data_IF_004177270053
#
_entry.id   IF_004177270053
#
_cell.length_a   1.000
_cell.length_b   1.000
_cell.length_c   1.000
_cell.angle_alpha   90.00
_cell.angle_beta   90.00
_cell.angle_gamma   90.00
#
_symmetry.space_group_name_H-M   'P 1'
#
loop_
_entity.id
_entity.type
_entity.pdbx_description
1 polymer ?
#
# COMPACT_ATOMS: atom_id res chain seq x y z
N UNK A 1 -8.64 19.67 3.88
CA UNK A 1 -7.23 19.37 4.29
C UNK A 1 -7.03 18.71 5.15
N UNK A 2 -6.29 18.12 5.34
CA UNK A 2 -5.50 17.20 6.78
C UNK A 2 -4.75 18.71 7.83
N UNK A 3 -5.08 18.56 8.97
CA UNK A 3 -5.06 19.26 9.99
C UNK A 3 -3.85 19.01 10.54
N UNK A 4 -2.79 19.20 11.16
CA UNK A 4 -1.93 18.78 11.79
C UNK A 4 -2.14 18.52 13.72
N UNK A 5 -2.60 17.67 14.40
CA UNK A 5 -3.31 17.71 15.31
C UNK A 5 -2.55 17.50 16.77
N UNK A 6 -1.26 16.71 16.86
CA UNK A 6 -0.45 16.33 17.80
C UNK A 6 0.93 16.55 16.76
N UNK A 7 1.83 17.09 17.26
CA UNK A 7 3.36 16.78 17.08
C UNK A 7 3.90 16.71 17.94
N UNK A 8 5.07 15.65 18.25
CA UNK A 8 6.02 15.49 19.99
C UNK A 8 7.06 15.14 19.27
N UNK A 9 8.44 15.46 19.89
CA UNK A 9 9.79 14.90 19.21
C UNK A 9 10.52 15.12 20.37
N UNK A 10 11.43 14.04 20.64
CA UNK A 10 12.38 13.64 21.37
C UNK A 10 13.46 13.53 21.05
N UNK A 11 14.57 12.75 21.35
CA UNK A 11 15.75 12.93 21.28
C UNK A 11 16.10 11.52 19.94
N UNK A 12 15.04 10.69 20.41
CA UNK A 12 14.81 9.10 19.35
C UNK A 12 13.59 9.07 18.96
N UNK A 13 12.66 9.97 19.01
CA UNK A 13 11.51 9.78 18.04
C UNK A 13 10.71 10.89 17.72
N UNK A 14 10.09 10.95 16.88
CA UNK A 14 9.19 11.76 16.00
C UNK A 14 7.65 11.09 16.00
N UNK A 15 6.59 11.91 16.28
CA UNK A 15 5.36 11.69 16.24
C UNK A 15 4.79 12.47 15.45
N UNK A 16 4.08 12.30 14.54
CA UNK A 16 3.07 13.78 13.90
C UNK A 16 2.02 13.01 13.81
N UNK A 17 0.62 13.32 14.49
CA UNK A 17 -0.84 13.23 14.40
C UNK A 17 -1.37 13.95 12.95
N UNK A 18 -1.95 13.73 12.00
CA UNK A 18 -2.83 14.39 11.22
C UNK A 18 -4.08 14.12 11.48
N UNK A 19 -5.25 15.26 11.01
CA UNK A 19 -6.41 14.65 11.39
C UNK A 19 -7.58 15.29 9.97
N UNK A 20 -8.52 14.36 9.72
CA UNK A 20 -9.83 15.12 8.62
C UNK A 20 -11.20 14.64 9.16
N UNK A 21 -11.74 15.71 9.05
CA UNK A 21 -13.21 15.40 9.13
C UNK A 21 -14.09 15.68 7.78
N UNK A 22 -14.95 14.70 7.81
CA UNK A 22 -16.06 14.88 6.35
C UNK A 22 -17.49 15.25 7.02
N UNK A 23 -17.88 16.08 7.16
CA UNK A 23 -19.22 16.80 7.51
C UNK A 23 -20.08 17.33 6.47
N UNK A 24 -21.76 17.23 6.59
CA UNK A 24 -22.71 17.75 5.78
C UNK A 24 -22.48 19.27 5.45
N UNK A 25 -21.51 19.90 6.58
CA UNK A 25 -20.81 21.60 6.07
C UNK A 25 -20.26 22.09 5.76
N UNK A 26 -19.10 20.95 5.08
CA UNK A 26 -18.01 21.68 4.49
C UNK A 26 -16.78 20.97 3.40
N UNK A 27 -17.87 19.66 2.69
CA UNK A 27 -16.72 19.50 1.86
C UNK A 27 -17.61 18.95 0.78
N UNK A 28 -16.15 19.00 -0.31
CA UNK A 28 -16.47 18.52 -1.81
C UNK A 28 -16.36 17.11 -1.38
N UNK A 29 -15.97 16.21 -0.73
CA UNK A 29 -15.64 14.76 -0.54
C UNK A 29 -17.19 14.21 -0.11
N UNK A 30 -17.81 15.06 0.62
CA UNK A 30 -19.20 14.61 1.58
C UNK A 30 -20.21 14.77 0.30
N UNK A 31 -19.73 15.67 -0.47
CA UNK A 31 -20.77 16.10 -1.77
C UNK A 31 -20.42 14.42 -2.42
N UNK A 32 -19.92 13.77 -2.92
CA UNK A 32 -19.90 12.47 -3.40
C UNK A 32 -19.62 11.37 -2.92
N UNK A 33 -19.43 11.61 -1.49
CA UNK A 33 -19.14 10.09 -0.43
C UNK A 33 -20.16 11.13 1.04
N UNK A 34 -21.00 10.93 0.57
CA UNK A 34 -22.06 11.05 1.91
C UNK A 34 -22.31 10.69 3.02
N UNK A 35 -20.87 10.52 3.85
CA UNK A 35 -20.88 9.80 4.92
C UNK A 35 -20.00 10.66 6.01
N UNK A 36 -20.50 10.97 7.03
CA UNK A 36 -19.62 11.72 8.47
C UNK A 36 -18.55 10.88 8.77
N UNK A 37 -17.61 11.10 8.99
CA UNK A 37 -16.22 10.48 9.23
C UNK A 37 -14.97 10.96 10.05
N UNK A 38 -14.43 10.69 10.85
CA UNK A 38 -13.42 10.99 11.22
C UNK A 38 -12.08 10.19 10.43
N UNK A 39 -10.99 10.68 9.84
CA UNK A 39 -9.99 10.04 10.01
C UNK A 39 -8.85 10.64 10.33
N UNK A 40 -7.89 9.93 10.76
CA UNK A 40 -6.59 10.02 11.44
C UNK A 40 -5.79 9.24 10.67
N UNK A 41 -4.25 10.44 10.67
CA UNK A 41 -3.43 9.61 10.26
C UNK A 41 -2.22 9.80 11.04
N UNK A 42 -1.44 9.09 11.53
CA UNK A 42 -0.36 8.83 12.60
C UNK A 42 0.94 8.50 11.93
N UNK A 43 1.69 8.88 12.12
CA UNK A 43 3.69 8.74 11.43
C UNK A 43 4.23 8.79 12.73
N UNK A 44 4.90 7.87 13.16
CA UNK A 44 5.95 7.94 14.39
C UNK A 44 7.40 7.17 13.46
N UNK A 45 8.14 7.89 13.58
CA UNK A 45 9.62 7.76 12.84
C UNK A 45 10.63 7.58 14.17
N UNK A 46 11.41 6.73 14.26
CA UNK A 46 12.37 6.31 15.29
C UNK A 46 13.64 5.57 14.50
N UNK A 47 14.70 4.98 15.03
CA UNK A 47 15.64 4.38 14.69
C UNK A 47 14.85 3.28 13.94
N UNK A 48 13.98 2.56 14.32
CA UNK A 48 13.59 1.44 13.21
C UNK A 48 12.36 1.36 12.21
N UNK A 49 12.68 2.63 11.98
CA UNK A 49 12.01 3.15 10.53
C UNK A 49 10.68 4.05 10.54
N UNK A 50 10.01 3.99 9.96
CA UNK A 50 8.68 5.09 9.81
C UNK A 50 7.29 3.94 10.18
N UNK A 51 6.89 3.71 11.15
CA UNK A 51 5.41 3.72 11.20
C UNK A 51 4.00 4.14 10.32
N UNK A 52 3.70 3.83 9.63
CA UNK A 52 2.34 4.87 9.94
C UNK A 52 1.22 4.15 10.67
N UNK A 53 -0.11 4.25 10.76
CA UNK A 53 -1.50 4.30 11.43
C UNK A 53 -2.31 4.82 10.40
N UNK A 54 -3.44 4.34 10.34
CA UNK A 54 -4.80 4.89 9.43
C UNK A 54 -5.35 4.46 10.37
N UNK A 55 -6.36 5.57 10.90
CA UNK A 55 -7.85 4.92 11.56
C UNK A 55 -8.85 6.48 10.96
N UNK A 56 -10.15 5.19 10.74
CA UNK A 56 -11.25 5.76 9.92
C UNK A 56 -12.40 5.41 11.15
N UNK A 57 -12.98 6.57 11.44
CA UNK A 57 -14.51 6.22 12.58
C UNK A 57 -15.19 6.87 11.76
N UNK A 58 -16.34 5.83 11.74
CA UNK A 58 -17.70 6.50 10.61
C UNK A 58 -18.88 6.78 12.10
N UNK A 59 -19.01 7.96 11.75
CA UNK A 59 -19.72 9.09 12.62
C UNK A 59 -21.24 9.09 11.85
N UNK A 60 -21.18 8.41 10.45
CA UNK A 60 -22.73 8.84 10.06
C UNK A 60 -24.13 7.69 11.07
N UNK A 61 -25.05 7.79 10.64
CA UNK A 61 -26.09 6.99 11.23
C UNK A 61 -26.08 5.54 10.29
N UNK A 62 -25.58 4.91 8.90
CA UNK A 62 -25.99 4.37 8.24
C UNK A 62 -23.97 3.62 7.88
N UNK A 63 -23.79 2.23 7.59
CA UNK A 63 -23.05 1.59 7.82
C UNK A 63 -22.17 2.51 6.74
N UNK A 64 -20.55 3.07 6.48
CA UNK A 64 -19.94 3.74 5.17
C UNK A 64 -18.75 2.67 5.12
N UNK A 65 -19.11 2.31 3.49
CA UNK A 65 -17.89 1.55 2.43
C UNK A 65 -16.75 2.30 2.81
N UNK A 66 -15.41 1.71 3.33
CA UNK A 66 -14.41 1.43 3.73
C UNK A 66 -13.38 1.08 2.57
N UNK A 67 -13.05 1.34 1.96
CA UNK A 67 -11.18 1.49 1.41
C UNK A 67 -10.55 2.09 1.70
N UNK A 68 -8.93 1.15 1.90
CA UNK A 68 -7.92 2.62 2.15
C UNK A 68 -6.44 2.19 1.24
N UNK A 69 -6.02 2.60 0.31
CA UNK A 69 -4.45 2.49 -0.32
C UNK A 69 -3.99 3.66 0.06
N UNK A 70 -2.79 3.20 -0.33
CA UNK A 70 -1.30 4.51 -0.72
C UNK A 70 -0.72 4.42 -1.60
N UNK A 71 -0.59 5.51 -2.43
CA UNK A 71 0.21 5.26 -3.50
C UNK A 71 1.54 6.17 -3.25
N UNK A 72 2.53 4.91 -3.26
CA UNK A 72 3.88 5.25 -2.01
C UNK A 72 5.13 4.98 -3.17
N UNK A 73 5.18 6.07 -3.90
CA UNK A 73 6.58 5.79 -4.57
C UNK A 73 7.82 5.88 -3.94
N UNK A 74 8.57 5.09 -4.23
CA UNK A 74 10.17 4.53 -4.02
C UNK A 74 11.24 4.96 -5.06
N UNK A 75 11.33 6.30 -4.59
CA UNK A 75 12.34 6.45 -5.82
C UNK A 75 13.85 5.15 -5.41
N UNK A 76 14.65 5.38 -6.65
CA UNK A 76 16.27 4.51 -6.94
C UNK A 76 16.93 5.96 -7.46
N UNK A 77 18.00 5.69 -7.64
CA UNK A 77 18.90 4.84 -7.09
C UNK A 77 18.79 5.56 -5.14
N UNK A 78 18.11 4.61 -4.09
CA UNK A 78 18.64 5.33 -2.57
C UNK A 78 20.01 5.13 -1.62
N UNK A 79 20.47 4.01 -2.56
CA UNK A 79 21.52 3.48 -2.08
C UNK A 79 23.28 3.08 -2.47
N UNK A 80 23.06 4.36 -3.53
CA UNK A 80 24.17 4.44 -4.46
C UNK A 80 23.75 3.39 -5.62
N UNK A 81 24.77 3.48 -6.64
CA UNK A 81 24.78 2.35 -7.89
C UNK A 81 23.92 3.26 -8.65
N UNK A 82 23.64 2.63 -9.86
CA UNK A 82 22.59 2.64 -11.22
C UNK A 82 21.20 2.04 -10.91
N UNK A 83 20.27 2.58 -11.55
CA UNK A 83 18.96 1.69 -11.70
C UNK A 83 19.06 0.85 -11.67
N UNK A 84 19.71 -0.29 -12.63
CA UNK A 84 19.60 -1.55 -13.01
C UNK A 84 20.05 -2.07 -11.70
N UNK A 85 20.75 -1.58 -10.93
CA UNK A 85 21.14 -2.08 -9.54
C UNK A 85 19.90 -2.64 -8.56
N UNK A 86 18.47 -2.13 -8.82
CA UNK A 86 17.59 -2.46 -8.11
C UNK A 86 16.47 -3.40 -8.22
N UNK A 87 16.12 -4.11 -7.67
CA UNK A 87 15.25 -5.25 -7.95
C UNK A 87 14.00 -4.87 -6.97
N UNK A 88 12.81 -5.26 -7.19
CA UNK A 88 11.57 -5.37 -6.40
C UNK A 88 10.86 -6.89 -6.20
N UNK A 89 10.74 -6.56 -5.14
CA UNK A 89 10.01 -7.91 -4.54
C UNK A 89 8.52 -7.72 -3.69
N UNK A 90 7.22 -8.55 -4.17
CA UNK A 90 6.06 -7.71 -3.09
C UNK A 90 5.57 -9.41 -2.86
N UNK A 91 4.53 -9.51 -2.14
CA UNK A 91 4.23 -10.38 -1.41
C UNK A 91 2.25 -10.36 -2.34
N UNK A 92 2.88 -10.94 -3.70
CA UNK A 92 1.63 -10.92 -4.04
C UNK A 92 1.59 -12.32 -4.58
N UNK A 93 0.07 -12.78 -4.84
CA UNK A 93 -0.47 -14.05 -5.22
C UNK A 93 -0.92 -13.88 -6.17
N UNK A 94 -2.35 -14.07 -6.44
CA UNK A 94 -2.72 -14.17 -8.45
C UNK A 94 -2.82 -12.73 -8.85
N UNK A 95 -3.07 -12.76 -10.43
CA UNK A 95 -3.05 -10.99 -10.94
C UNK A 95 -4.56 -10.93 -11.23
N UNK A 96 -5.14 -10.27 -10.62
CA UNK A 96 -6.53 -9.55 -11.15
C UNK A 96 -6.65 -9.46 -12.64
N UNK A 97 -7.69 -10.00 -13.43
CA UNK A 97 -7.75 -9.83 -15.04
C UNK A 97 -9.07 -8.43 -15.06
N UNK A 98 -8.02 -7.66 -15.43
CA UNK A 98 -8.89 -6.36 -15.93
C UNK A 98 -9.78 -6.28 -17.71
N UNK A 99 -10.58 -5.72 -17.74
CA UNK A 99 -11.64 -5.13 -18.92
C UNK A 99 -10.80 -3.88 -19.22
N UNK A 100 -11.25 -3.81 -20.27
CA UNK A 100 -11.35 -2.74 -21.29
C UNK A 100 -10.98 -1.02 -20.37
N UNK A 101 -11.50 -0.84 -19.55
CA UNK A 101 -11.47 -0.16 -18.51
C UNK A 101 -10.57 -0.13 -17.79
N UNK A 102 -9.72 -0.85 -17.64
CA UNK A 102 -8.97 -1.36 -15.95
C UNK A 102 -9.68 -1.41 -14.95
N UNK A 103 -10.98 -2.40 -15.37
CA UNK A 103 -11.99 -3.01 -14.14
C UNK A 103 -11.20 -4.53 -13.51
N UNK A 104 -11.40 -4.48 -11.95
CA UNK A 104 -11.38 -5.91 -12.29
C UNK A 104 -12.92 -7.07 -12.83
N UNK A 105 -12.73 -8.01 -13.78
CA UNK A 105 -13.52 -8.78 -14.41
C UNK A 105 -13.80 -9.78 -13.20
N UNK A 106 -13.44 -9.95 -12.21
CA UNK A 106 -13.59 -10.70 -10.92
C UNK A 106 -12.83 -12.22 -11.19
N UNK A 107 -11.76 -12.34 -12.70
CA UNK A 107 -11.40 -13.77 -12.72
C UNK A 107 -10.23 -13.13 -12.32
N UNK A 108 -9.70 -14.25 -11.83
CA UNK A 108 -7.94 -14.13 -11.26
C UNK A 108 -7.27 -14.77 -12.50
N UNK A 109 -5.83 -14.81 -12.76
CA UNK A 109 -5.23 -15.06 -12.99
C UNK A 109 -3.81 -15.57 -12.46
N UNK A 110 -3.18 -16.72 -13.38
CA UNK A 110 -1.75 -17.09 -12.59
C UNK A 110 -1.06 -15.93 -12.68
N UNK A 111 0.48 -16.23 -12.25
CA UNK A 111 1.36 -15.09 -12.46
C UNK A 111 2.35 -15.46 -13.57
N UNK A 112 2.06 -14.48 -14.35
CA UNK A 112 3.16 -14.68 -16.16
C UNK A 112 4.58 -14.86 -14.96
N UNK A 113 5.15 -15.00 -15.94
CA UNK A 113 7.44 -14.98 -16.01
C UNK A 113 7.85 -13.79 -15.36
N UNK A 114 6.90 -12.91 -15.93
CA UNK A 114 7.35 -11.49 -15.36
C UNK A 114 7.44 -11.00 -14.28
N UNK A 115 5.72 -10.98 -13.91
CA UNK A 115 5.40 -10.97 -11.94
C UNK A 115 5.64 -12.24 -11.24
N UNK A 116 5.72 -13.93 -11.76
CA UNK A 116 6.25 -14.53 -10.49
C UNK A 116 7.53 -14.14 -10.19
N UNK A 117 8.62 -12.93 -10.83
CA UNK A 117 9.92 -12.56 -10.35
C UNK A 117 9.75 -11.87 -9.23
N UNK A 118 8.47 -10.71 -8.80
CA UNK A 118 7.97 -9.89 -7.28
C UNK A 118 8.03 -11.23 -6.66
N UNK A 119 7.51 -12.44 -6.26
CA UNK A 119 7.85 -13.27 -5.49
C UNK A 119 9.42 -13.90 -5.56
N UNK A 120 10.34 -14.12 -6.23
CA UNK A 120 11.52 -14.57 -6.10
C UNK A 120 12.46 -14.50 -7.26
N UNK A 121 13.43 -14.09 -6.92
CA UNK A 121 14.67 -12.81 -7.57
C UNK A 121 14.63 -11.63 -7.80
N UNK A 122 13.49 -11.18 -7.73
CA UNK A 122 12.99 -9.73 -7.47
C UNK A 122 12.82 -9.40 -9.54
N UNK A 123 11.59 -8.51 -9.63
CA UNK A 123 11.64 -7.59 -10.75
C UNK A 123 12.68 -6.24 -10.91
N UNK A 124 13.05 -6.16 -11.83
CA UNK A 124 14.00 -4.79 -12.16
C UNK A 124 12.52 -3.60 -12.16
N UNK A 125 13.03 -2.57 -11.58
CA UNK A 125 12.28 -1.47 -11.05
C UNK A 125 11.96 -0.27 -12.19
N UNK A 126 13.62 -0.09 -13.28
CA UNK A 126 13.72 0.15 -14.56
C UNK A 126 14.02 -0.71 -15.67
N UNK A 127 13.83 -0.28 -16.88
CA UNK A 127 14.85 -0.66 -17.88
C UNK A 127 13.42 -2.43 -17.93
N UNK A 128 12.41 -2.36 -17.96
CA UNK A 128 11.40 -3.64 -17.65
C UNK A 128 10.10 -3.15 -18.31
N UNK A 129 9.09 -3.94 -18.76
CA UNK A 129 8.27 -3.84 -19.24
C UNK A 129 7.16 -2.97 -18.20
N UNK A 130 6.46 -2.32 -18.59
CA UNK A 130 5.34 -1.50 -18.07
C UNK A 130 4.47 -2.07 -17.02
N UNK A 131 4.22 -2.37 -15.83
CA UNK A 131 3.68 -2.71 -14.93
C UNK A 131 2.62 -1.42 -14.71
N UNK A 132 1.59 -1.93 -14.70
CA UNK A 132 -0.19 -1.69 -14.40
C UNK A 132 -1.06 -2.50 -13.47
N UNK A 133 -0.53 -3.30 -12.52
CA UNK A 133 -1.50 -4.40 -12.66
C UNK A 133 -1.75 -4.74 -10.96
N UNK A 134 -3.02 -5.48 -10.26
CA UNK A 134 -3.32 -5.68 -9.66
C UNK A 134 -3.63 -6.92 -8.96
N UNK A 135 -2.70 -7.26 -7.76
CA UNK A 135 -3.22 -8.42 -7.18
C UNK A 135 -3.28 -8.58 -6.05
N UNK A 136 -3.98 -9.60 -5.81
CA UNK A 136 -4.30 -10.54 -4.34
C UNK A 136 -2.79 -10.49 -3.58
N UNK A 137 -3.06 -9.96 -2.79
CA UNK A 137 -1.70 -10.49 -1.21
C UNK A 137 -1.64 -11.93 -1.10
N UNK A 138 -0.78 -12.66 -1.31
CA UNK A 138 0.12 -13.49 -0.82
C UNK A 138 1.92 -13.06 -0.18
N UNK A 139 1.61 -13.73 0.96
CA UNK A 139 3.19 -13.60 1.87
C UNK A 139 4.02 -14.32 0.42
N UNK A 140 5.44 -13.87 0.79
CA UNK A 140 6.53 -14.54 0.24
C UNK A 140 7.89 -14.73 1.33
N UNK A 141 8.37 -15.89 1.17
CA UNK A 141 9.70 -15.67 2.05
C UNK A 141 10.96 -14.91 1.91
N UNK A 142 11.09 -14.36 3.18
CA UNK A 142 12.26 -13.39 3.09
C UNK A 142 13.34 -13.72 3.91
N UNK A 143 14.29 -13.84 3.55
CA UNK A 143 15.73 -14.34 4.81
C UNK A 143 15.04 -15.64 5.52
N UNK A 144 14.42 -16.50 5.18
CA UNK A 144 13.90 -17.59 5.41
C UNK A 144 12.59 -17.78 6.35
N UNK A 145 11.74 -16.03 6.05
CA UNK A 145 10.36 -15.75 6.95
C UNK A 145 9.64 -15.23 6.35
N UNK A 146 8.16 -16.06 6.79
CA UNK A 146 7.33 -15.52 6.30
C UNK A 146 7.40 -13.56 6.23
N UNK A 147 7.06 -13.19 4.73
CA UNK A 147 6.81 -11.93 4.71
C UNK A 147 5.78 -11.32 4.23
N UNK A 148 5.26 -10.20 4.56
CA UNK A 148 3.50 -9.68 3.86
C UNK A 148 4.33 -7.92 4.19
N UNK A 149 4.45 -7.83 2.33
CA UNK A 149 4.77 -6.29 2.29
C UNK A 149 5.68 -5.92 0.65
N UNK A 150 6.40 -5.22 0.62
CA UNK A 150 7.10 -5.06 -0.78
C UNK A 150 8.84 -4.72 -0.07
N UNK A 151 9.64 -5.06 -0.91
CA UNK A 151 10.82 -4.46 -0.29
C UNK A 151 11.21 -4.03 -2.09
N UNK A 152 12.07 -3.05 -1.64
CA UNK A 152 13.58 -2.61 -2.91
C UNK A 152 14.70 -3.39 -2.46
N UNK A 153 15.55 -3.26 -2.87
CA UNK A 153 17.25 -4.26 -2.56
C UNK A 153 17.70 -3.50 -3.94
N UNK A 154 19.01 -2.97 -3.17
CA UNK A 154 20.19 -3.22 -4.41
C UNK A 154 20.79 -4.12 -3.88
N UNK A 155 21.21 -4.64 -5.32
CA UNK A 155 21.63 -5.69 -5.43
C UNK A 155 23.50 -5.52 -5.48
N UNK A 156 24.21 -4.25 -5.43
CA UNK A 156 25.01 -4.00 -5.59
C UNK A 156 25.87 -3.90 -3.96
N UNK A 157 24.78 -3.32 -3.30
CA UNK A 157 25.21 -2.64 -1.98
C UNK A 157 24.33 -3.75 -1.03
N UNK A 158 23.32 -4.08 -0.57
CA UNK A 158 22.83 -5.03 -0.06
C UNK A 158 21.89 -4.60 0.74
N UNK A 159 21.36 -3.00 0.91
CA UNK A 159 20.32 -2.17 1.08
C UNK A 159 19.74 -2.63 0.70
N UNK A 160 18.40 -2.53 1.76
CA UNK A 160 17.46 -2.82 1.47
C UNK A 160 16.10 -1.87 2.31
N UNK A 161 15.23 -1.33 1.11
CA UNK A 161 13.75 -1.11 1.87
C UNK A 161 13.00 -2.01 2.14
N UNK A 162 12.20 -1.51 3.52
CA UNK A 162 11.20 -2.54 3.23
C UNK A 162 9.40 -1.80 3.52
N UNK A 163 8.63 -2.20 2.93
CA UNK A 163 7.33 -2.33 3.11
C UNK A 163 6.37 -2.82 3.56
N UNK A 164 6.96 -3.31 4.90
CA UNK A 164 5.13 -4.15 5.36
C UNK A 164 4.23 -3.55 5.85
N UNK A 165 3.44 -4.52 5.58
CA UNK A 165 1.86 -4.01 5.68
C UNK A 165 0.90 -5.00 6.78
N UNK A 166 -0.54 -4.83 7.55
CA UNK A 166 -0.84 -5.61 8.16
C UNK A 166 -1.75 -6.28 7.43
N UNK A 167 -2.66 -7.25 8.15
CA UNK A 167 -3.75 -8.17 7.58
C UNK A 167 -4.32 -7.42 7.27
N UNK A 168 -4.89 -5.94 7.04
CA UNK A 168 -5.94 -4.97 6.52
C UNK A 168 -5.77 -4.93 5.11
N UNK A 169 -4.48 -5.07 5.09
CA UNK A 169 -4.31 -4.86 3.17
C UNK A 169 -4.58 -6.14 2.54
N UNK A 170 -5.17 -6.53 1.78
CA UNK A 170 -5.33 -7.56 1.34
C UNK A 170 -4.89 -7.76 -0.39
N UNK A 171 -4.46 -6.85 -1.09
CA UNK A 171 -4.17 -6.85 -2.15
C UNK A 171 -2.82 -5.67 -2.58
N UNK A 172 -2.53 -5.71 -3.57
CA UNK A 172 -1.24 -4.54 -4.47
C UNK A 172 -1.73 -3.91 -5.49
N UNK A 173 -1.74 -3.10 -6.04
CA UNK A 173 -1.51 -2.31 -7.12
C UNK A 173 0.07 -1.82 -7.32
N UNK A 174 0.52 -2.23 -8.47
CA UNK A 174 1.92 -1.90 -9.05
C UNK A 174 1.98 -1.43 -9.97
N UNK A 175 3.07 -0.27 -9.45
CA UNK A 175 3.10 0.87 -10.98
C UNK A 175 4.37 1.37 -11.28
N UNK A 176 5.05 1.24 -12.03
CA UNK A 176 6.25 1.67 -12.60
C UNK A 176 6.15 3.01 -13.54
N UNK A 177 5.29 3.58 -13.95
CA UNK A 177 4.93 4.31 -15.10
C UNK A 177 5.71 3.90 -16.78
N UNK A 178 5.55 2.99 -16.66
CA UNK A 178 6.18 2.32 -18.21
C UNK A 178 7.91 1.85 -18.51
N UNK A 179 8.54 1.85 -16.62
CA UNK A 179 9.23 1.25 -16.83
C UNK A 179 10.59 2.02 -16.76
N UNK A 180 10.31 3.50 -17.26
CA UNK A 180 11.43 4.68 -17.49
C UNK A 180 11.71 5.55 -16.89
N UNK A 181 11.27 5.57 -15.48
CA UNK A 181 11.46 6.32 -14.63
C UNK A 181 12.14 6.10 -13.30
N UNK A 182 12.79 6.72 -12.74
CA UNK A 182 13.66 5.95 -11.65
C UNK A 182 13.07 5.73 -10.31
N UNK A 183 11.78 5.42 -10.29
CA UNK A 183 11.00 5.41 -9.43
C UNK A 183 10.02 3.99 -9.59
N UNK A 184 9.23 3.27 -8.59
CA UNK A 184 8.42 2.45 -8.47
C UNK A 184 6.92 2.73 -7.22
N UNK A 185 6.08 2.09 -7.60
CA UNK A 185 5.13 2.40 -6.56
C UNK A 185 4.40 0.87 -6.27
N UNK A 186 4.51 0.37 -5.21
CA UNK A 186 3.65 -0.91 -4.71
C UNK A 186 3.15 -0.42 -4.08
N UNK A 187 1.67 -0.15 -4.09
CA UNK A 187 0.47 0.61 -3.56
C UNK A 187 -0.54 -0.37 -2.74
N UNK A 188 0.19 -0.72 -1.86
CA UNK A 188 -0.41 -1.28 -0.44
C UNK A 188 -2.55 -0.60 -0.82
N UNK A 189 -3.08 -1.74 -0.94
CA UNK A 189 -5.15 -1.61 -0.89
C UNK A 189 -5.64 -2.54 0.31
N UNK A 190 -6.10 -2.25 0.52
CA UNK A 190 -7.67 -3.00 1.72
C UNK A 190 -8.69 -3.74 0.63
N UNK A 191 -8.84 -3.25 -0.52
CA UNK A 191 -9.69 -4.29 -1.15
C UNK A 191 -8.99 -3.81 -2.56
N UNK A 192 -9.91 -4.38 -3.79
CA UNK A 192 -9.70 -4.61 -5.01
C UNK A 192 -10.30 -3.10 -5.64
N UNK A 193 -9.81 -3.01 -6.66
CA UNK A 193 -10.60 -1.85 -7.68
C UNK A 193 -11.88 -2.02 -7.84
N UNK A 194 -12.34 -1.44 -7.48
CA UNK A 194 -14.38 -1.48 -7.33
C UNK A 194 -14.53 -2.52 -7.07
N UNK A 195 -14.51 -2.90 -5.54
CA UNK A 195 -14.81 -4.01 -4.98
C UNK A 195 -16.06 -4.17 -4.55
N UNK A 196 -17.08 -2.76 -4.39
CA UNK A 196 -18.18 -2.81 -3.97
C UNK A 196 -19.24 -2.96 -5.12
N UNK A 197 -18.52 -3.30 -6.44
CA UNK A 197 -19.63 -3.47 -7.63
C UNK A 197 -19.26 -4.89 -7.94
N UNK A 198 -18.24 -5.93 -7.67
CA UNK A 198 -18.07 -6.98 -7.73
C UNK A 198 -19.01 -7.92 -7.39
N UNK A 199 -19.39 -9.09 -8.23
CA UNK A 199 -20.10 -9.98 -8.11
C UNK A 199 -20.21 -10.71 -6.41
N UNK A 200 -19.23 -10.45 -6.01
CA UNK A 200 -19.13 -10.94 -4.30
C UNK A 200 -17.56 -9.57 -3.89
N UNK A 201 -18.48 -9.00 -3.26
CA UNK A 201 -17.50 -7.87 -2.76
C UNK A 201 -17.30 -8.28 -1.63
N UNK A 202 -17.26 -9.12 -0.83
CA UNK A 202 -16.46 -9.73 0.35
C UNK A 202 -15.12 -10.59 0.07
N UNK A 203 -15.24 -10.75 -0.93
CA UNK A 203 -13.92 -11.68 -1.69
C UNK A 203 -12.98 -10.94 -2.28
N UNK A 204 -13.68 -9.84 -2.40
CA UNK A 204 -12.28 -8.86 -3.22
C UNK A 204 -12.17 -7.77 -2.20
N UNK A 205 -12.31 -8.20 -0.74
CA UNK A 205 -11.93 -7.45 0.51
C UNK A 205 -12.97 -5.75 0.86
N UNK A 206 -13.57 -6.83 0.06
CA UNK A 206 -15.19 -4.77 0.49
C UNK A 206 -15.39 -5.36 2.22
N UNK A 207 -15.46 -4.33 2.91
CA UNK A 207 -15.55 -3.35 4.36
C UNK A 207 -16.59 -2.48 4.33
N UNK A 208 -17.00 -2.58 5.06
CA UNK A 208 -18.59 -1.08 5.70
C UNK A 208 -18.35 -1.31 7.02
N UNK A 209 -18.01 -0.23 8.10
CA UNK A 209 -17.58 0.18 8.98
C UNK A 209 -19.01 0.95 10.10
N UNK A 210 -19.26 0.24 11.07
CA UNK A 210 -20.57 0.26 11.29
C UNK A 210 -21.16 1.70 12.35
N UNK A 211 -21.70 2.29 12.02
CA UNK A 211 -22.09 3.73 12.99
C UNK A 211 -21.54 3.81 14.33
N UNK A 212 -20.61 4.37 14.63
CA UNK A 212 -20.39 4.57 15.60
C UNK A 212 -18.21 3.44 16.08
N UNK A 213 -18.41 2.93 14.69
CA UNK A 213 -17.31 2.02 15.11
C UNK A 213 -15.81 2.54 14.27
N UNK A 214 -14.90 1.99 14.35
CA UNK A 214 -13.45 2.44 13.98
C UNK A 214 -13.07 1.41 13.07
N UNK A 215 -11.83 1.22 11.69
CA UNK A 215 -11.09 0.34 11.55
C UNK A 215 -10.07 1.55 11.66
N UNK A 216 -9.30 0.56 11.70
CA UNK A 216 -7.41 0.84 11.13
C UNK A 216 -6.72 -0.05 10.54
N UNK A 217 -5.58 0.26 9.84
CA UNK A 217 -4.17 -0.62 8.90
C UNK A 217 -3.37 0.26 9.56
N UNK A 218 -1.92 -0.81 9.21
CA UNK A 218 -0.85 -0.36 9.86
C UNK A 218 0.50 -0.85 8.69
N UNK A 219 1.18 0.64 8.53
CA UNK A 219 1.91 0.03 7.64
C UNK A 219 3.32 0.90 8.33
N UNK A 220 4.73 0.12 7.97
CA UNK A 220 5.78 0.30 7.92
C UNK A 220 6.79 0.35 7.09
N UNK A 221 7.39 1.46 7.08
CA UNK A 221 8.83 1.48 6.19
C UNK A 221 9.73 1.08 7.05
N UNK A 222 11.41 0.53 6.54
CA UNK A 222 12.44 0.43 7.03
C UNK A 222 13.59 0.27 6.19
N UNK A 223 14.79 0.13 6.58
CA UNK A 223 15.83 -0.09 6.20
C UNK A 223 16.84 -1.09 6.32
N UNK A 224 17.11 -2.30 6.00
CA UNK A 224 18.15 -3.40 6.56
C UNK A 224 19.47 -3.53 5.54
N UNK A 225 20.82 -4.06 5.84
CA UNK A 225 21.65 -4.53 5.22
C UNK A 225 21.13 -6.06 5.14
N UNK A 226 21.49 -6.64 4.02
CA UNK A 226 21.43 -7.97 3.92
C UNK A 226 22.35 -8.66 4.58
N UNK A 227 21.44 -9.87 5.17
CA UNK A 227 22.09 -10.47 6.29
C UNK A 227 22.06 -10.30 7.74
N UNK A 228 21.36 -9.15 7.55
CA UNK A 228 21.04 -8.75 9.14
C UNK A 228 19.81 -9.29 9.63
#
# INVERSE_FOLDING_TARGET
>A
PFQVSKAVETDDEVMVECRYYSNAGCDVIFRDFPHEFKCKIIFHLSARGLEQEVVFTNRSRERMPLGVGFHTPLRIPFAGGENGDYVMRVAVGEQAELDARNLPTGRKLPLNAQFARLREGGLRVTGCEPIEAGFKLREIEVDGKPYRGALVENLRTGVRVFYEVDDRTTYWTIWNNGGQVPYCCPEPQSWTTNAPNAADPEAEGFCAVAPGESWSAKYRLYVRQAGE
#
